data_IF_928763835031
#
_entry.id   IF_928763835031
#
_cell.length_a   1.000
_cell.length_b   1.000
_cell.length_c   1.000
_cell.angle_alpha   90.00
_cell.angle_beta   90.00
_cell.angle_gamma   90.00
#
_symmetry.space_group_name_H-M   'P 1'
#
loop_
_entity.id
_entity.type
_entity.pdbx_description
1 polymer ?
#
# COMPACT_ATOMS: atom_id res chain seq x y z
N UNK A 1 3.31 26.65 22.86
CA UNK A 1 2.53 25.72 24.17
C UNK A 1 0.98 25.04 23.77
N UNK A 2 0.60 24.61 23.19
CA UNK A 2 -1.02 24.99 23.17
C UNK A 2 -1.48 23.70 24.52
N UNK A 3 -2.60 24.69 25.39
CA UNK A 3 -2.95 23.70 26.24
C UNK A 3 -4.57 23.63 25.82
N UNK A 4 -5.45 22.54 26.93
CA UNK A 4 -6.71 22.44 26.58
C UNK A 4 -7.29 23.33 28.05
N UNK A 5 -8.79 23.53 27.87
CA UNK A 5 -9.35 24.18 28.89
C UNK A 5 -8.89 22.94 30.28
N UNK A 6 -8.72 21.85 30.47
CA UNK A 6 -8.23 20.89 31.26
C UNK A 6 -6.91 20.71 31.75
N UNK A 7 -6.49 22.07 31.05
CA UNK A 7 -4.88 22.02 31.46
C UNK A 7 -3.62 20.81 30.81
N UNK A 8 -4.27 20.36 29.65
CA UNK A 8 -3.21 18.78 29.14
C UNK A 8 -2.87 19.78 27.95
N UNK A 9 -1.40 19.65 28.17
CA UNK A 9 -0.66 19.97 26.75
C UNK A 9 -0.61 19.13 25.39
N UNK A 10 -1.72 19.40 24.33
CA UNK A 10 -1.29 18.87 23.75
C UNK A 10 -0.47 18.66 22.54
N UNK A 11 0.69 19.23 22.45
CA UNK A 11 2.12 19.06 21.92
C UNK A 11 2.37 18.17 22.69
N UNK A 12 3.52 17.01 21.93
CA UNK A 12 4.27 16.03 22.38
C UNK A 12 5.90 16.93 23.25
N UNK A 13 6.36 16.38 23.66
CA UNK A 13 7.83 17.22 24.41
C UNK A 13 8.88 16.69 23.46
N UNK A 14 9.40 16.07 23.00
CA UNK A 14 10.28 15.95 21.90
C UNK A 14 9.41 14.91 20.23
N UNK A 15 10.19 14.86 19.59
CA UNK A 15 9.79 14.25 18.20
C UNK A 15 11.32 13.92 17.97
N UNK A 16 10.85 12.33 17.07
CA UNK A 16 12.31 12.29 16.01
C UNK A 16 11.66 12.47 14.69
N UNK A 17 12.92 12.35 13.78
CA UNK A 17 12.90 12.84 12.69
C UNK A 17 12.58 11.29 12.11
N UNK A 18 11.51 10.64 10.84
CA UNK A 18 11.81 9.43 10.54
C UNK A 18 11.72 10.35 8.52
N UNK A 19 11.92 9.16 7.89
CA UNK A 19 11.49 9.47 6.26
C UNK A 19 9.82 10.17 5.82
N UNK A 20 9.51 9.57 6.61
CA UNK A 20 7.90 10.43 6.93
C UNK A 20 7.97 11.50 7.34
N UNK A 21 8.69 12.03 7.86
CA UNK A 21 8.93 13.84 8.81
C UNK A 21 9.35 13.29 10.20
N UNK A 22 8.33 14.24 10.70
CA UNK A 22 8.42 14.34 12.49
C UNK A 22 7.15 13.74 13.26
N UNK A 23 7.82 12.36 14.25
CA UNK A 23 7.06 11.63 14.93
C UNK A 23 7.19 11.99 15.89
N UNK A 24 6.04 11.93 17.01
CA UNK A 24 6.56 12.33 18.42
C UNK A 24 7.11 10.90 18.91
N UNK A 25 7.92 11.52 20.14
CA UNK A 25 8.71 10.39 20.87
C UNK A 25 8.08 9.70 21.82
N UNK A 26 7.97 8.55 22.37
CA UNK A 26 7.29 7.72 23.22
C UNK A 26 7.57 8.44 24.45
N UNK A 27 6.61 8.80 25.38
CA UNK A 27 6.75 9.20 27.16
C UNK A 27 6.52 7.82 27.69
N UNK A 28 7.27 7.73 28.78
CA UNK A 28 7.04 6.31 29.46
C UNK A 28 5.77 7.22 30.68
N UNK A 29 5.01 6.05 30.76
CA UNK A 29 3.59 6.82 31.81
C UNK A 29 4.04 7.42 33.04
N UNK A 30 5.37 7.26 33.62
CA UNK A 30 6.21 7.76 34.83
C UNK A 30 5.85 9.64 34.94
N UNK A 31 6.74 9.51 33.32
CA UNK A 31 6.94 11.31 32.91
C UNK A 31 5.49 12.05 32.50
N UNK A 32 4.98 11.23 32.84
CA UNK A 32 3.06 12.10 32.17
C UNK A 32 2.52 12.59 32.81
N UNK A 33 1.44 13.41 32.75
CA UNK A 33 0.28 13.38 33.99
C UNK A 33 -0.78 13.13 33.38
N UNK A 34 -2.10 12.55 34.54
CA UNK A 34 -3.45 11.76 34.01
C UNK A 34 -4.06 13.80 33.91
N UNK A 35 -5.08 13.46 32.92
CA UNK A 35 -6.14 14.48 33.00
C UNK A 35 -7.29 13.19 32.38
N UNK A 36 -8.69 14.28 32.81
CA UNK A 36 -9.75 13.97 32.73
C UNK A 36 -10.66 15.01 31.12
N UNK A 37 -11.18 14.12 30.39
CA UNK A 37 -11.65 14.62 29.28
C UNK A 37 -13.17 14.78 30.45
N UNK A 38 -13.99 15.78 29.65
CA UNK A 38 -15.78 15.98 30.21
C UNK A 38 -16.61 14.82 30.41
N UNK A 39 -16.03 14.08 29.55
CA UNK A 39 -16.86 12.57 29.69
C UNK A 39 -15.90 12.00 30.77
N UNK A 40 -14.80 12.18 31.48
CA UNK A 40 -14.49 10.88 32.69
C UNK A 40 -13.33 10.51 32.29
N UNK A 41 -13.07 10.70 30.88
CA UNK A 41 -11.80 9.31 30.13
C UNK A 41 -10.87 10.24 30.15
N UNK A 42 -10.24 9.22 30.83
CA UNK A 42 -8.29 8.99 31.39
C UNK A 42 -7.37 9.43 30.58
N UNK A 43 -6.71 10.57 30.31
CA UNK A 43 -6.07 11.00 29.26
C UNK A 43 -4.65 11.53 29.82
N UNK A 44 -3.33 11.28 29.04
CA UNK A 44 -2.05 11.77 29.46
C UNK A 44 -1.64 13.05 28.19
N UNK A 45 -0.71 13.27 28.83
CA UNK A 45 0.74 14.80 28.31
C UNK A 45 1.55 14.08 27.74
N UNK A 46 2.84 14.67 27.38
CA UNK A 46 3.92 14.60 27.11
C UNK A 46 3.80 14.14 25.38
N UNK A 47 3.38 13.07 25.36
CA UNK A 47 3.23 12.18 23.83
C UNK A 47 2.55 12.79 22.67
N UNK A 48 1.81 13.79 23.03
CA UNK A 48 0.76 14.29 21.79
C UNK A 48 -0.56 13.66 22.25
N UNK A 49 -1.00 13.93 21.13
CA UNK A 49 -2.71 13.34 21.27
C UNK A 49 -2.87 11.87 20.48
N UNK A 50 -2.42 11.04 21.22
CA UNK A 50 -2.70 9.76 20.48
C UNK A 50 -3.64 9.36 20.28
N UNK A 51 -4.25 8.89 18.98
CA UNK A 51 -5.41 8.41 18.47
C UNK A 51 -5.82 7.32 19.18
N UNK A 52 -6.79 6.74 19.18
CA UNK A 52 -7.78 5.41 19.68
C UNK A 52 -7.67 4.34 19.07
N UNK A 53 -7.43 4.35 17.49
CA UNK A 53 -6.75 3.29 16.78
C UNK A 53 -6.22 4.13 15.78
N UNK A 54 -5.08 2.84 15.31
CA UNK A 54 -4.15 3.25 14.88
C UNK A 54 -4.28 3.02 13.11
N UNK A 55 -4.32 3.31 12.43
CA UNK A 55 -4.71 2.86 10.62
C UNK A 55 -3.29 2.50 10.27
N UNK A 56 -2.54 1.38 9.99
CA UNK A 56 -1.45 1.73 9.02
C UNK A 56 -2.00 2.15 7.33
N UNK A 57 -0.81 2.79 7.17
CA UNK A 57 -0.88 3.23 5.58
C UNK A 57 -1.37 1.87 4.88
N UNK A 58 -2.54 1.60 4.51
CA UNK A 58 -2.34 0.45 3.09
C UNK A 58 -1.45 0.69 1.85
N UNK A 59 -0.61 0.02 1.60
CA UNK A 59 0.02 0.33 0.62
C UNK A 59 -0.24 -1.15 -0.42
N UNK A 60 -0.80 0.01 -1.63
CA UNK A 60 -0.97 -0.15 -3.05
C UNK A 60 0.39 -1.72 -3.49
N UNK A 61 0.39 -3.05 -3.81
CA UNK A 61 0.86 -3.74 -4.48
C UNK A 61 1.23 -2.79 -5.66
N UNK A 62 2.53 -2.79 -6.27
CA UNK A 62 3.36 -2.18 -7.50
C UNK A 62 2.57 -2.36 -8.76
N UNK A 63 2.14 -3.23 -9.13
CA UNK A 63 1.19 -3.84 -10.37
C UNK A 63 -0.21 -3.33 -10.06
N UNK A 64 -0.51 -3.29 -8.78
CA UNK A 64 -1.99 -2.46 -8.57
C UNK A 64 -2.13 -0.48 -8.90
N UNK A 65 -0.92 -0.06 -8.49
CA UNK A 65 -0.02 1.05 -8.57
C UNK A 65 -0.20 1.77 -10.45
N UNK A 66 0.48 0.40 -10.69
CA UNK A 66 0.34 0.83 -12.54
C UNK A 66 -0.70 0.36 -12.80
N UNK A 67 -1.63 0.03 -12.49
CA UNK A 67 -2.80 -0.76 -13.21
C UNK A 67 -3.71 0.46 -13.35
N UNK A 68 -3.89 1.09 -11.50
CA UNK A 68 -4.74 2.63 -11.19
C UNK A 68 -4.43 4.11 -12.38
N UNK A 69 -2.77 3.74 -12.65
CA UNK A 69 -2.62 5.03 -13.72
C UNK A 69 -3.50 5.40 -14.74
N UNK A 70 -4.00 6.19 -14.67
CA UNK A 70 -4.85 6.82 -16.45
C UNK A 70 -4.21 7.14 -17.38
N UNK A 71 -2.69 7.83 -17.05
CA UNK A 71 -1.65 7.69 -18.02
C UNK A 71 -0.54 6.64 -18.04
N UNK A 72 -0.76 5.55 -18.21
CA UNK A 72 -0.04 4.53 -18.27
C UNK A 72 -1.02 3.37 -19.31
N UNK A 73 -2.85 3.43 -19.06
CA UNK A 73 -3.43 2.39 -19.31
C UNK A 73 -4.58 3.02 -18.81
N UNK A 74 -5.74 2.89 -19.54
CA UNK A 74 -7.29 2.82 -19.17
C UNK A 74 -7.80 1.64 -19.19
N UNK A 75 -7.01 -0.03 -18.77
CA UNK A 75 -7.90 -1.37 -18.69
C UNK A 75 -8.45 -1.20 -17.45
N UNK A 76 -8.48 -0.69 -16.42
CA UNK A 76 -8.88 -0.49 -15.40
C UNK A 76 -10.30 0.22 -15.38
N UNK A 77 -10.11 1.81 -16.00
CA UNK A 77 -11.63 2.23 -16.24
C UNK A 77 -12.39 1.97 -17.58
N UNK A 78 -11.74 0.99 -18.30
CA UNK A 78 -12.36 0.75 -19.63
C UNK A 78 -13.53 -0.74 -18.36
N UNK A 79 -13.05 -1.41 -17.78
CA UNK A 79 -13.27 -2.48 -17.54
C UNK A 79 -14.27 -1.99 -16.20
N UNK A 80 -14.20 -1.16 -15.38
CA UNK A 80 -15.36 -0.44 -14.57
C UNK A 80 -16.95 -0.15 -15.14
N UNK A 81 -16.29 0.34 -16.00
CA UNK A 81 -17.04 1.06 -17.36
C UNK A 81 -17.90 0.36 -17.93
N UNK A 82 -17.88 -1.18 -18.19
CA UNK A 82 -18.26 -1.85 -18.85
C UNK A 82 -18.83 -2.75 -18.09
N UNK A 83 -18.32 -3.17 -16.24
CA UNK A 83 -19.09 -3.60 -15.69
C UNK A 83 -20.34 -3.36 -15.33
N UNK A 84 -20.23 -1.32 -14.99
CA UNK A 84 -21.26 -0.56 -14.44
C UNK A 84 -22.44 -0.96 -15.76
N UNK A 85 -22.06 -1.15 -16.74
CA UNK A 85 -22.99 -1.20 -17.54
C UNK A 85 -23.71 -1.95 -18.19
N UNK A 86 -23.04 -3.13 -17.32
CA UNK A 86 -23.78 -4.80 -17.84
C UNK A 86 -24.34 -5.17 -16.40
N UNK A 87 -23.96 -4.41 -14.93
CA UNK A 87 -24.83 -4.46 -13.70
C UNK A 87 -25.34 -3.20 -13.12
N UNK A 88 -26.93 -2.72 -13.78
CA UNK A 88 -27.45 -1.82 -13.61
C UNK A 88 -27.85 -1.51 -12.21
N UNK A 89 -27.72 -2.53 -11.19
CA UNK A 89 -28.59 -2.59 -9.60
C UNK A 89 -27.29 -3.44 -8.70
N UNK A 90 -26.25 -2.51 -8.19
CA UNK A 90 -24.26 -3.37 -7.89
C UNK A 90 -25.31 -3.17 -5.98
N UNK A 91 -24.74 -4.03 -5.49
CA UNK A 91 -25.09 -4.19 -3.75
C UNK A 91 -24.87 -2.65 -3.31
N UNK A 92 -25.22 -3.16 -1.99
CA UNK A 92 -24.61 -1.84 -0.94
C UNK A 92 -23.03 -2.34 -1.02
N UNK A 93 -22.72 -0.87 -0.46
CA UNK A 93 -21.28 -1.11 -0.19
C UNK A 93 -20.38 -1.63 0.49
N UNK A 94 -21.57 -1.85 1.84
CA UNK A 94 -21.23 -2.87 2.62
C UNK A 94 -21.30 -4.57 2.24
N UNK A 95 -21.55 -5.02 0.95
CA UNK A 95 -22.38 -5.99 0.70
C UNK A 95 -21.40 -6.82 -0.68
N UNK A 96 -20.88 -5.58 -1.12
CA UNK A 96 -20.35 -5.43 -2.41
C UNK A 96 -18.94 -6.21 -2.11
N UNK A 97 -18.49 -7.06 -2.90
CA UNK A 97 -17.55 -7.56 -3.49
C UNK A 97 -17.13 -8.35 -4.76
N UNK A 98 -16.17 -7.74 -5.59
CA UNK A 98 -16.05 -8.24 -6.89
C UNK A 98 -15.72 -9.75 -7.01
N UNK A 99 -16.51 -10.56 -7.52
CA UNK A 99 -16.60 -11.77 -7.57
C UNK A 99 -15.32 -12.37 -8.80
N UNK A 100 -14.65 -13.90 -8.19
CA UNK A 100 -13.54 -14.44 -8.96
C UNK A 100 -13.96 -14.54 -10.05
N UNK A 101 -15.12 -15.10 -10.66
CA UNK A 101 -15.69 -14.82 -11.98
C UNK A 101 -14.76 -13.40 -12.71
N UNK A 102 -15.22 -12.39 -12.22
CA UNK A 102 -15.36 -11.04 -12.77
C UNK A 102 -13.41 -10.46 -12.95
N UNK A 103 -13.14 -11.05 -11.92
CA UNK A 103 -11.35 -10.79 -11.48
C UNK A 103 -11.23 -11.47 -12.48
N UNK A 104 -11.42 -12.84 -13.06
CA UNK A 104 -10.40 -13.95 -13.96
C UNK A 104 -10.75 -13.02 -15.24
N UNK A 105 -11.59 -12.37 -15.51
CA UNK A 105 -12.16 -11.83 -16.64
C UNK A 105 -11.46 -10.47 -16.84
N UNK A 106 -11.25 -9.57 -15.73
CA UNK A 106 -10.56 -8.74 -15.77
C UNK A 106 -8.86 -8.87 -16.02
N UNK A 107 -8.09 -10.17 -15.78
CA UNK A 107 -7.18 -10.45 -15.52
C UNK A 107 -7.09 -11.05 -16.98
N UNK A 108 -8.03 -11.40 -17.54
CA UNK A 108 -7.46 -12.14 -19.23
C UNK A 108 -7.89 -10.66 -19.76
N UNK A 109 -8.30 -9.65 -19.80
CA UNK A 109 -8.67 -8.03 -20.18
C UNK A 109 -6.42 -7.42 -20.09
N UNK A 110 -6.23 -7.70 -18.54
CA UNK A 110 -5.00 -6.94 -18.41
C UNK A 110 -3.92 -7.85 -19.00
N UNK A 111 -4.12 -9.09 -19.51
CA UNK A 111 -3.14 -10.10 -19.77
C UNK A 111 -2.97 -10.23 -21.43
N UNK A 112 -4.71 -9.78 -22.42
CA UNK A 112 -4.57 -9.73 -23.78
C UNK A 112 -4.10 -8.40 -23.89
N UNK A 113 -4.57 -7.77 -23.21
CA UNK A 113 -3.48 -5.75 -23.66
C UNK A 113 -2.10 -5.83 -23.55
N UNK A 114 -1.72 -6.65 -23.68
CA UNK A 114 -0.24 -6.81 -23.02
C UNK A 114 0.46 -5.82 -22.26
N UNK A 115 -0.30 -5.52 -21.20
CA UNK A 115 0.03 -4.75 -19.50
C UNK A 115 1.76 -5.13 -19.24
N UNK A 116 2.83 -3.83 -18.99
CA UNK A 116 3.45 -4.40 -18.12
C UNK A 116 3.95 -3.21 -17.52
N UNK A 117 4.71 -3.50 -16.14
CA UNK A 117 5.32 -2.45 -15.66
C UNK A 117 6.84 -3.03 -15.25
N UNK A 118 7.19 -1.61 -14.42
CA UNK A 118 8.51 -1.54 -13.94
C UNK A 118 8.68 -2.61 -12.77
N UNK A 119 9.37 -3.84 -12.47
CA UNK A 119 9.45 -4.42 -11.55
C UNK A 119 11.15 -3.77 -10.39
N UNK A 120 10.50 -3.64 -9.68
CA UNK A 120 11.90 -3.22 -8.74
C UNK A 120 12.44 -4.08 -7.75
N UNK A 121 12.60 -5.38 -8.18
CA UNK A 121 13.14 -6.33 -8.05
C UNK A 121 14.69 -6.71 -9.16
N UNK A 122 13.48 -6.68 -10.25
CA UNK A 122 14.36 -6.59 -11.11
C UNK A 122 15.53 -5.58 -11.64
N UNK A 123 15.36 -4.50 -11.19
CA UNK A 123 16.12 -3.50 -11.54
C UNK A 123 17.04 -3.11 -9.75
N UNK A 124 16.97 -3.55 -8.60
CA UNK A 124 17.90 -3.90 -7.53
C UNK A 124 18.24 -4.61 -8.33
N UNK A 125 18.33 -5.99 -8.38
CA UNK A 125 19.27 -7.12 -8.94
C UNK A 125 20.49 -6.68 -9.98
N UNK A 126 19.99 -6.17 -11.19
CA UNK A 126 20.54 -4.90 -11.99
C UNK A 126 21.84 -4.17 -11.41
N UNK A 127 21.07 -3.62 -10.41
CA UNK A 127 22.07 -2.42 -9.64
C UNK A 127 23.08 -3.59 -8.66
N UNK A 128 22.65 -4.37 -8.38
CA UNK A 128 23.77 -5.10 -7.41
C UNK A 128 24.58 -5.80 -8.17
N UNK A 129 23.99 -6.62 -9.40
CA UNK A 129 25.24 -7.17 -10.74
C UNK A 129 25.98 -6.06 -10.74
N UNK A 130 25.92 -4.42 -10.94
CA UNK A 130 26.81 -3.74 -11.01
C UNK A 130 27.86 -3.36 -10.46
N UNK A 131 27.34 -3.29 -9.28
CA UNK A 131 28.33 -2.77 -7.86
C UNK A 131 29.14 -4.04 -7.12
N UNK A 132 28.96 -5.69 -7.71
CA UNK A 132 28.89 -6.77 -7.81
C UNK A 132 30.45 -6.81 -8.17
N UNK A 133 30.37 -6.35 -9.76
CA UNK A 133 31.40 -6.35 -11.15
C UNK A 133 32.22 -5.37 -10.47
N UNK A 134 31.63 -4.18 -9.86
CA UNK A 134 33.00 -3.38 -9.50
C UNK A 134 33.87 -3.47 -8.28
N UNK A 135 33.11 -3.91 -7.51
CA UNK A 135 34.18 -5.02 -6.43
C UNK A 135 34.74 -6.26 -6.60
N UNK A 136 34.16 -6.76 -7.45
CA UNK A 136 35.29 -8.14 -7.66
C UNK A 136 34.59 -9.27 -7.55
N UNK A 137 33.29 -9.14 -6.56
CA UNK A 137 32.84 -10.22 -6.30
C UNK A 137 31.22 -11.23 -7.45
N UNK A 138 31.59 -10.51 -8.67
CA UNK A 138 30.26 -11.14 -9.53
C UNK A 138 30.92 -12.29 -10.25
N UNK A 139 32.07 -12.71 -10.20
CA UNK A 139 32.42 -13.95 -11.27
C UNK A 139 32.45 -14.77 -10.47
N UNK A 140 32.49 -15.16 -8.94
CA UNK A 140 32.37 -16.06 -8.02
C UNK A 140 30.91 -16.08 -7.41
N UNK A 141 30.15 -15.19 -8.08
CA UNK A 141 28.59 -15.25 -7.70
C UNK A 141 27.37 -15.06 -8.42
N UNK A 142 28.06 -15.86 -9.92
CA UNK A 142 27.75 -15.74 -11.38
C UNK A 142 26.51 -16.49 -11.18
N UNK A 143 26.70 -17.60 -11.08
CA UNK A 143 25.48 -18.87 -11.01
C UNK A 143 24.49 -18.49 -10.58
N UNK A 144 24.36 -17.77 -9.03
CA UNK A 144 23.22 -17.21 -8.40
C UNK A 144 22.72 -16.00 -8.61
N UNK A 145 23.63 -15.36 -9.23
CA UNK A 145 22.61 -14.08 -9.89
C UNK A 145 22.08 -14.64 -11.33
N UNK A 146 22.46 -15.17 -12.13
CA UNK A 146 21.90 -16.07 -13.15
C UNK A 146 20.46 -16.58 -12.62
N UNK A 147 20.78 -17.71 -11.70
CA UNK A 147 19.36 -18.44 -11.23
C UNK A 147 18.68 -17.15 -10.34
N UNK A 148 18.93 -16.16 -9.99
CA UNK A 148 18.02 -15.48 -9.15
C UNK A 148 17.32 -14.58 -10.34
N UNK A 149 18.13 -14.11 -11.38
CA UNK A 149 17.72 -13.41 -12.49
C UNK A 149 16.36 -14.13 -12.92
N UNK A 150 16.30 -15.30 -13.53
CA UNK A 150 15.35 -16.16 -13.73
C UNK A 150 14.23 -16.60 -12.93
N UNK A 151 14.49 -16.08 -11.59
CA UNK A 151 13.43 -16.59 -10.63
C UNK A 151 12.75 -15.24 -10.59
N UNK A 152 12.97 -14.40 -10.87
CA UNK A 152 12.59 -12.85 -10.61
C UNK A 152 12.03 -12.29 -11.78
N UNK A 153 11.86 -13.28 -12.76
CA UNK A 153 11.86 -12.81 -14.33
C UNK A 153 10.34 -12.47 -14.64
N UNK A 154 9.67 -11.39 -14.73
CA UNK A 154 8.35 -10.63 -14.59
C UNK A 154 7.43 -11.43 -15.64
N UNK A 155 6.54 -12.13 -14.95
CA UNK A 155 5.29 -12.36 -15.41
C UNK A 155 3.75 -12.00 -14.80
N UNK A 156 2.89 -11.15 -15.50
CA UNK A 156 2.09 -10.45 -15.08
C UNK A 156 0.94 -11.62 -14.90
N UNK A 157 0.84 -12.83 -15.49
CA UNK A 157 -0.10 -13.77 -14.73
C UNK A 157 -0.19 -14.06 -13.12
N UNK A 158 1.19 -14.44 -12.82
CA UNK A 158 1.65 -14.88 -11.76
C UNK A 158 1.69 -13.61 -10.78
N UNK A 159 1.61 -12.86 -10.77
CA UNK A 159 1.52 -11.26 -10.33
C UNK A 159 -0.12 -10.94 -9.83
N UNK A 160 -0.79 -11.43 -10.78
CA UNK A 160 -2.41 -10.88 -10.61
C UNK A 160 -2.70 -12.31 -10.21
N UNK A 161 -2.33 -12.97 -9.98
CA UNK A 161 -2.48 -14.51 -9.04
C UNK A 161 -1.92 -14.21 -7.73
N UNK A 162 -1.27 -13.87 -7.37
CA UNK A 162 -0.63 -13.68 -6.33
C UNK A 162 -1.60 -13.29 -5.07
N UNK A 163 -2.03 -13.63 -4.18
CA UNK A 163 -3.18 -13.77 -3.45
C UNK A 163 -3.21 -12.28 -2.95
N UNK A 164 -2.72 -11.33 -2.21
CA UNK A 164 -2.09 -9.91 -1.64
C UNK A 164 -2.96 -9.24 -2.95
N UNK A 165 -1.94 -9.51 -3.91
CA UNK A 165 -2.20 -8.46 -5.11
C UNK A 165 -2.92 -8.77 -5.81
N UNK A 166 -4.12 -9.97 -5.97
CA UNK A 166 -5.55 -10.13 -6.09
C UNK A 166 -6.39 -9.36 -5.68
N UNK A 167 -6.31 -9.71 -3.88
CA UNK A 167 -7.17 -9.23 -3.45
C UNK A 167 -7.16 -7.48 -3.03
N UNK A 168 -5.93 -6.75 -3.33
CA UNK A 168 -6.02 -5.77 -3.31
C UNK A 168 -6.61 -4.86 -4.60
N UNK A 169 -6.04 -5.42 -6.29
CA UNK A 169 -6.73 -5.15 -7.20
C UNK A 169 -8.86 -5.31 -7.04
N UNK A 170 -8.87 -6.39 -6.35
CA UNK A 170 -10.04 -6.34 -6.18
C UNK A 170 -11.02 -5.53 -5.37
N UNK A 171 -10.29 -4.94 -4.34
CA UNK A 171 -10.74 -4.26 -3.67
C UNK A 171 -11.00 -2.85 -4.04
N UNK A 172 -9.66 -2.69 -4.41
CA UNK A 172 -9.19 -1.27 -5.44
C UNK A 172 -10.94 -0.96 -7.08
N UNK A 173 -10.62 -1.99 -7.47
CA UNK A 173 -12.22 -1.98 -8.66
C UNK A 173 -13.41 -2.20 -7.83
N UNK A 174 -13.39 -2.57 -6.83
CA UNK A 174 -14.73 -2.53 -5.99
C UNK A 174 -14.94 -1.13 -5.47
N UNK A 175 -14.01 -0.59 -4.81
CA UNK A 175 -14.35 0.72 -4.69
C UNK A 175 -14.43 1.76 -6.05
N UNK A 176 -14.14 1.78 -6.88
CA UNK A 176 -14.10 2.59 -7.85
C UNK A 176 -15.76 2.35 -8.15
N UNK A 177 -15.73 1.10 -8.47
CA UNK A 177 -17.70 1.02 -9.20
C UNK A 177 -18.13 1.52 -7.88
N UNK A 178 -18.21 1.43 -6.86
CA UNK A 178 -18.81 1.96 -5.57
C UNK A 178 -18.70 3.65 -5.59
N UNK A 179 -18.08 4.31 -6.48
CA UNK A 179 -18.05 5.79 -6.41
C UNK A 179 -18.04 6.22 -7.44
N UNK A 180 -18.74 5.53 -8.54
CA UNK A 180 -18.97 5.85 -10.34
C UNK A 180 -20.74 5.62 -9.64
#
# INVERSE_FOLDING_TARGET
KYFLPTGRCIQARSYKHTDNGYVAKEVADSLTHEFRTAAGRIVRDGGGIKPDMEVQPDSLPNIAFYLSRVDTTDILLNYEIDYIAKHPTIAKPSEFELSDQDYEQFKDLVIKSGFTYDQVSEKYLKDLEKLARFEGYYDDAKDEFEALSKKLKHNIAKDLDYPYNKQKIKEMIAADILSA
#
